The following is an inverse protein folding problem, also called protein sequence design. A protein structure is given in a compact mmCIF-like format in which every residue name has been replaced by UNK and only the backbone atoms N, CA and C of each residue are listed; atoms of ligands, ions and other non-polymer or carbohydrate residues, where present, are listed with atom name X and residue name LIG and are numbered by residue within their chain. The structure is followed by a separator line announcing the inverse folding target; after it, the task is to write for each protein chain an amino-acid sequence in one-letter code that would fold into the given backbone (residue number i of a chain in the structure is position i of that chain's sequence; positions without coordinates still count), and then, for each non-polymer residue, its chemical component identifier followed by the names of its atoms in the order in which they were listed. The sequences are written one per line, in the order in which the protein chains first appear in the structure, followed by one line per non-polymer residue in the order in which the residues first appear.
data_IF_171693034060
#
_entry.id   IF_171693034060
#
_cell.length_a   1.000
_cell.length_b   1.000
_cell.length_c   1.000
_cell.angle_alpha   90.00
_cell.angle_beta   90.00
_cell.angle_gamma   90.00
#
_symmetry.space_group_name_H-M   'P 1'
#
loop_
_entity.id
_entity.type
_entity.pdbx_description
1 polymer ?
#
# COMPACT_ATOMS: atom_id res chain seq x y z
N UNK A 1 15.66 -9.83 10.11
CA UNK A 1 14.81 -10.15 9.89
C UNK A 1 13.83 -9.65 8.67
N UNK A 2 13.13 -10.07 7.97
CA UNK A 2 12.53 -9.28 6.90
C UNK A 2 11.13 -8.36 7.39
N UNK A 3 10.39 -7.82 6.59
CA UNK A 3 9.29 -6.68 6.60
C UNK A 3 8.27 -8.10 6.67
N UNK A 4 8.16 -8.52 6.02
CA UNK A 4 6.82 -10.03 6.24
C UNK A 4 7.36 -10.42 7.70
N UNK A 5 8.49 -11.26 7.97
CA UNK A 5 8.44 -11.34 9.56
C UNK A 5 7.83 -10.53 10.79
N UNK A 6 8.32 -9.12 10.22
CA UNK A 6 7.76 -7.80 11.02
C UNK A 6 5.91 -7.82 11.16
N UNK A 7 5.59 -8.34 10.01
CA UNK A 7 4.37 -7.60 9.98
C UNK A 7 3.81 -8.95 10.51
N UNK A 8 4.12 -10.66 9.97
CA UNK A 8 3.72 -11.39 10.84
C UNK A 8 3.06 -11.07 12.20
N UNK A 9 4.00 -10.29 13.02
CA UNK A 9 3.42 -9.90 14.67
C UNK A 9 2.46 -9.08 14.78
N UNK A 10 2.13 -8.28 13.78
CA UNK A 10 0.89 -6.94 13.80
C UNK A 10 -0.35 -8.14 12.97
N UNK A 11 -1.46 -7.87 14.01
CA UNK A 11 -2.78 -8.37 13.39
C UNK A 11 -3.19 -7.30 12.42
N UNK A 12 -4.08 -7.94 11.12
CA UNK A 12 -4.54 -7.34 10.14
C UNK A 12 -6.16 -8.00 10.27
N UNK A 13 -7.33 -7.18 9.59
CA UNK A 13 -8.84 -8.37 9.83
C UNK A 13 -9.05 -7.08 8.68
N UNK A 14 -8.85 -8.37 7.59
CA UNK A 14 -9.30 -8.11 5.91
C UNK A 14 -10.89 -8.32 5.74
N UNK A 15 -11.47 -7.42 5.27
CA UNK A 15 -12.93 -6.82 4.83
C UNK A 15 -12.89 -7.76 3.51
N UNK A 16 -12.55 -7.68 2.52
CA UNK A 16 -12.35 -8.68 1.17
C UNK A 16 -12.17 -7.73 0.72
N UNK A 17 -12.55 -6.14 0.69
CA UNK A 17 -11.99 -5.00 -0.02
C UNK A 17 -11.30 -4.49 0.06
N UNK A 18 -10.01 -4.14 -0.84
CA UNK A 18 -9.27 -2.86 -0.52
C UNK A 18 -9.66 -1.51 -0.14
N UNK A 19 -8.58 -1.00 0.39
CA UNK A 19 -9.12 0.45 1.00
C UNK A 19 -8.09 1.37 0.06
N UNK A 20 -6.89 0.79 -0.91
CA UNK A 20 -6.04 1.31 -1.57
C UNK A 20 -6.54 1.19 -2.91
N UNK A 21 -6.26 2.31 -3.68
CA UNK A 21 -6.07 1.99 -5.60
C UNK A 21 -5.46 3.08 -6.41
N UNK A 22 -5.57 2.88 -7.61
CA UNK A 22 -4.62 3.98 -8.26
C UNK A 22 -5.96 4.66 -9.23
N UNK A 23 -5.96 6.13 -8.69
CA UNK A 23 -7.10 6.89 -9.58
C UNK A 23 -7.25 6.69 -10.87
N UNK A 24 -5.84 6.87 -11.76
CA UNK A 24 -5.54 6.78 -13.33
C UNK A 24 -4.36 5.96 -13.41
N UNK A 25 -4.51 4.51 -13.77
CA UNK A 25 -3.33 3.51 -14.38
C UNK A 25 -2.10 4.35 -15.28
N UNK A 26 -2.93 4.84 -16.12
CA UNK A 26 -1.64 5.44 -17.30
C UNK A 26 -0.62 6.35 -16.23
N UNK A 27 -1.06 7.25 -15.66
CA UNK A 27 -0.74 7.96 -15.09
C UNK A 27 1.12 6.73 -14.37
N UNK A 28 0.62 5.61 -13.42
CA UNK A 28 1.59 4.98 -13.23
C UNK A 28 2.24 4.22 -13.82
N UNK A 29 1.53 3.99 -15.15
CA UNK A 29 3.03 3.63 -16.24
C UNK A 29 4.05 4.18 -16.84
N UNK A 30 3.51 5.68 -16.64
CA UNK A 30 4.55 6.51 -17.38
C UNK A 30 5.71 6.90 -15.77
N UNK A 31 5.02 6.19 -14.63
CA UNK A 31 5.92 7.08 -13.49
C UNK A 31 6.82 5.78 -13.13
N UNK A 32 8.45 6.79 -13.33
CA UNK A 32 9.89 6.49 -13.14
C UNK A 32 10.01 5.61 -11.42
N UNK A 33 9.82 7.15 -10.64
CA UNK A 33 9.99 7.22 -9.39
C UNK A 33 9.62 6.11 -8.55
N UNK A 34 8.48 5.68 -8.92
CA UNK A 34 7.72 4.89 -7.48
C UNK A 34 8.48 4.76 -6.38
N UNK A 35 7.82 6.14 -5.84
CA UNK A 35 8.02 6.70 -4.46
C UNK A 35 6.98 5.68 -3.37
N UNK A 36 5.47 5.56 -3.94
CA UNK A 36 4.80 4.57 -3.07
C UNK A 36 5.62 3.47 -2.75
N UNK A 37 6.19 2.44 -3.04
CA UNK A 37 7.25 1.32 -3.18
C UNK A 37 8.22 2.08 -2.36
N UNK A 38 8.52 2.92 -2.48
CA UNK A 38 9.94 3.15 -1.01
C UNK A 38 9.45 3.60 0.24
N UNK A 39 8.39 4.36 0.26
CA UNK A 39 8.10 5.43 1.29
C UNK A 39 7.33 4.39 1.89
N UNK A 40 7.19 3.07 1.44
CA UNK A 40 5.75 2.02 2.32
C UNK A 40 6.61 1.30 3.14
N UNK A 41 6.22 1.55 4.21
CA UNK A 41 7.15 0.67 5.65
C UNK A 41 6.57 -0.57 5.51
N UNK A 42 5.56 -1.07 5.32
CA UNK A 42 5.25 -2.44 4.84
C UNK A 42 5.07 -2.92 3.49
N UNK A 43 6.02 -2.75 2.50
CA UNK A 43 5.83 -3.21 0.95
C UNK A 43 4.92 -3.35 0.78
N UNK A 44 3.65 -2.52 0.91
CA UNK A 44 2.35 -3.13 -0.01
C UNK A 44 2.20 -2.96 -1.29
N UNK A 45 3.08 -1.46 -2.02
CA UNK A 45 3.00 -1.63 -3.25
C UNK A 45 4.13 -1.84 -3.82
N UNK A 46 4.28 -2.87 -5.02
CA UNK A 46 5.47 -3.52 -5.69
C UNK A 46 5.24 -3.13 -7.25
N UNK A 47 5.93 -2.95 -8.33
CA UNK A 47 6.35 -2.76 -9.41
C UNK A 47 7.22 -4.11 -10.06
N UNK A 48 6.21 -4.45 -11.29
CA UNK A 48 6.49 -5.52 -11.43
C UNK A 48 7.69 -4.83 -12.63
N UNK A 49 9.16 -5.29 -12.89
CA UNK A 49 10.09 -4.45 -13.88
C UNK A 49 9.81 -4.93 -15.07
N UNK A 50 8.89 -6.24 -15.29
CA UNK A 50 8.36 -6.66 -17.06
C UNK A 50 7.33 -6.27 -16.74
N UNK A 51 6.41 -5.85 -16.31
CA UNK A 51 5.09 -5.47 -16.45
C UNK A 51 4.63 -4.07 -17.08
N UNK A 52 3.73 -3.37 -16.71
CA UNK A 52 3.14 -2.23 -17.28
C UNK A 52 3.82 -1.16 -17.02
N UNK A 53 4.19 -1.94 -15.27
CA UNK A 53 4.95 0.04 -14.97
C UNK A 53 3.32 0.24 -13.64
N UNK A 54 2.33 -0.54 -13.78
CA UNK A 54 1.39 -0.22 -12.75
C UNK A 54 1.34 -1.18 -11.78
N UNK A 55 1.68 -0.34 -10.28
CA UNK A 55 1.85 -1.21 -9.14
C UNK A 55 0.85 -2.00 -8.38
N UNK A 56 1.10 -3.33 -7.90
CA UNK A 56 0.19 -4.26 -7.86
C UNK A 56 -0.10 -4.09 -6.51
N UNK A 57 -0.79 -3.96 -5.73
CA UNK A 57 -1.31 -3.80 -4.15
C UNK A 57 -1.24 -4.62 -3.09
N UNK A 58 -0.70 -5.41 -2.10
CA UNK A 58 -0.91 -6.20 -1.38
C UNK A 58 -1.94 -5.49 -0.13
N UNK A 59 -2.91 -4.74 0.09
CA UNK A 59 -3.36 -3.68 1.16
C UNK A 59 -3.75 -4.60 2.44
N UNK A 60 -3.46 -5.74 2.43
CA UNK A 60 -3.59 -6.55 3.71
C UNK A 60 -2.01 -6.57 4.87
N UNK A 61 -1.40 -5.61 4.31
CA UNK A 61 -0.09 -5.71 4.78
C UNK A 61 -0.28 -3.71 5.84
N UNK A 62 -1.26 -3.40 4.86
CA UNK A 62 -1.25 -1.78 4.98
C UNK A 62 -1.48 -1.41 6.62
N UNK A 63 -0.52 -0.68 7.26
CA UNK A 63 -0.66 0.12 8.62
C UNK A 63 -1.30 1.10 8.67
N UNK A 64 -1.93 1.61 7.74
CA UNK A 64 -2.92 2.73 8.25
C UNK A 64 -2.17 3.89 7.95
N UNK A 65 -0.84 4.11 7.66
CA UNK A 65 -0.21 5.46 7.66
C UNK A 65 -0.01 6.56 7.01
N UNK A 66 -1.21 6.19 5.92
CA UNK A 66 -1.23 7.65 4.47
C UNK A 66 -0.08 7.82 3.53
N UNK A 67 1.28 7.28 4.45
CA UNK A 67 2.72 7.77 3.81
C UNK A 67 2.83 7.98 1.93
N UNK A 68 1.84 6.23 1.61
CA UNK A 68 2.23 6.42 -0.23
C UNK A 68 1.06 7.27 -0.69
N UNK A 69 0.29 7.91 0.00
CA UNK A 69 -0.90 9.23 -0.39
C UNK A 69 -0.14 10.26 -0.62
N UNK A 70 0.50 10.77 0.47
CA UNK A 70 1.56 11.70 0.34
C UNK A 70 2.68 11.73 -0.25
N UNK A 71 3.43 10.66 -0.62
CA UNK A 71 4.88 10.11 -1.06
C UNK A 71 4.69 10.17 -2.97
N UNK A 72 3.52 9.67 -3.25
CA UNK A 72 3.37 9.99 -4.48
C UNK A 72 3.27 11.71 -5.23
N UNK A 73 4.29 11.77 -6.03
CA UNK A 73 4.39 13.04 -6.61
C UNK A 73 2.96 13.29 -7.60
N UNK A 74 2.50 12.31 -7.81
CA UNK A 74 1.20 13.06 -8.71
C UNK A 74 0.18 12.74 -8.01
N UNK A 75 -0.67 12.68 -6.64
CA UNK A 75 -1.63 12.68 -5.82
C UNK A 75 -2.50 11.85 -6.55
N UNK A 76 -1.69 10.13 -7.20
CA UNK A 76 -2.24 9.65 -8.08
C UNK A 76 -3.29 8.41 -6.79
N UNK A 77 -2.83 8.08 -5.84
CA UNK A 77 -3.11 7.17 -4.89
C UNK A 77 -4.23 7.20 -3.88
N UNK A 78 -5.12 6.38 -4.35
CA UNK A 78 -6.65 6.38 -3.98
C UNK A 78 -6.37 5.50 -2.45
N UNK A 79 -7.01 6.65 -1.62
CA UNK A 79 -6.21 6.33 0.14
C UNK A 79 -7.71 6.00 0.95
N UNK A 80 -8.36 5.56 1.50
CA UNK A 80 -9.01 5.60 2.79
C UNK A 80 -8.99 4.54 4.04
N UNK A 81 -9.52 4.60 4.96
CA UNK A 81 -9.28 3.56 6.00
C UNK A 81 -10.05 2.67 5.61
N UNK A 82 -9.95 1.45 5.77
CA UNK A 82 -10.40 0.06 5.85
C UNK A 82 -12.07 0.11 6.25
N UNK A 83 -12.82 -0.70 5.98
CA UNK A 83 -14.64 -0.56 6.09
C UNK A 83 -14.04 -1.04 7.98
N UNK A 84 -15.42 -0.54 8.51
CA UNK A 84 -15.46 -0.70 9.70
C UNK A 84 -15.06 -2.22 9.75
N UNK A 85 -14.48 -2.18 10.90
CA UNK A 85 -13.84 -3.80 11.87
C UNK A 85 -13.12 -4.14 10.89
N UNK A 86 -12.62 -3.55 9.71
CA UNK A 86 -11.32 -4.07 9.08
C UNK A 86 -10.61 -3.31 9.31
N UNK A 87 -8.62 -3.86 8.81
CA UNK A 87 -7.25 -3.05 9.39
C UNK A 87 -6.63 -3.21 10.31
N UNK A 88 -5.54 -2.91 10.30
CA UNK A 88 -4.42 -3.09 11.63
C UNK A 88 -4.83 -2.72 12.55
N UNK A 89 -4.53 -3.88 13.52
CA UNK A 89 -4.89 -3.87 14.85
C UNK A 89 -3.56 -3.85 15.65
N UNK A 90 -3.01 -2.73 16.68
CA UNK A 90 -1.76 -2.73 17.09
C UNK A 90 -2.29 -3.44 18.45
N UNK A 91 -1.75 -3.93 19.52
CA UNK A 91 -1.67 -4.62 20.58
C UNK A 91 -0.96 -3.93 21.83
N UNK A 92 0.31 -3.15 21.08
CA UNK A 92 1.22 -2.41 21.71
C UNK A 92 1.61 -0.86 21.39
N UNK A 93 0.51 -0.11 21.11
CA UNK A 93 0.60 0.91 20.23
C UNK A 93 1.42 1.94 21.09
#
# INVERSE_FOLDING_TARGET
MSIEDRLYTVKYRDTGESHLGVENPDVCADCTTNECTSVCPAAVWTVDPDGDGVPSIAYENCLECGTCRYGCPYDNVEWSYPKTGGGVVFKQG
#
